data_IF_075440568484
#
_entry.id   IF_075440568484
#
_cell.length_a   1.000
_cell.length_b   1.000
_cell.length_c   1.000
_cell.angle_alpha   90.00
_cell.angle_beta   90.00
_cell.angle_gamma   90.00
#
_symmetry.space_group_name_H-M   'P 1'
#
loop_
_entity.id
_entity.type
_entity.pdbx_description
1 polymer ?
#
# COMPACT_ATOMS: atom_id res chain seq x y z
N UNK A 1 -47.62 3.15 -25.68
CA UNK A 1 -46.72 2.40 -26.33
C UNK A 1 -45.06 3.34 -26.42
N UNK A 2 -44.32 2.91 -25.62
CA UNK A 2 -43.10 3.78 -26.01
C UNK A 2 -41.94 2.58 -25.40
N UNK A 3 -41.48 1.98 -26.03
CA UNK A 3 -40.29 1.11 -25.82
C UNK A 3 -39.05 1.78 -25.46
N UNK A 4 -38.55 1.41 -24.52
CA UNK A 4 -37.58 2.02 -24.01
C UNK A 4 -35.76 1.01 -24.35
N UNK A 5 -35.47 2.55 -25.63
CA UNK A 5 -34.22 1.95 -26.10
C UNK A 5 -33.18 1.36 -25.09
N UNK A 6 -32.10 0.23 -25.78
CA UNK A 6 -31.22 -0.65 -25.22
C UNK A 6 -30.14 0.86 -25.21
N UNK A 7 -29.93 0.82 -23.41
CA UNK A 7 -29.00 2.08 -22.92
C UNK A 7 -27.52 1.21 -23.65
N UNK A 8 -26.96 1.07 -24.46
CA UNK A 8 -25.59 0.63 -24.68
C UNK A 8 -24.57 1.31 -24.67
N UNK A 9 -24.19 1.56 -23.36
CA UNK A 9 -23.04 2.64 -22.92
C UNK A 9 -22.75 2.22 -21.37
N UNK A 10 -21.31 1.70 -21.70
CA UNK A 10 -20.20 1.11 -20.67
C UNK A 10 -19.62 -0.14 -21.10
N UNK A 11 -18.85 -0.10 -22.49
CA UNK A 11 -17.52 -0.69 -22.50
C UNK A 11 -16.38 -0.09 -22.78
N UNK A 12 -16.43 0.33 -21.54
CA UNK A 12 -14.57 0.93 -21.10
C UNK A 12 -13.47 -0.71 -21.65
N UNK A 13 -13.40 -0.59 -23.01
CA UNK A 13 -12.33 -1.24 -23.49
C UNK A 13 -10.82 -0.48 -22.55
N UNK A 14 -10.70 -1.50 -21.65
CA UNK A 14 -9.12 -0.81 -20.90
C UNK A 14 -8.37 -1.22 -21.72
N UNK A 15 -7.20 -1.05 -21.68
CA UNK A 15 -5.61 -1.13 -22.66
C UNK A 15 -5.25 -2.56 -22.19
N UNK A 16 -4.36 -3.23 -23.41
CA UNK A 16 -3.84 -4.69 -22.77
C UNK A 16 -2.50 -4.38 -22.07
N UNK A 17 -2.71 -2.90 -21.06
CA UNK A 17 -1.15 -3.74 -20.50
C UNK A 17 -1.42 -3.19 -19.08
N UNK A 18 -3.20 -3.63 -18.52
CA UNK A 18 -3.48 -3.60 -17.40
C UNK A 18 -3.76 -5.52 -16.79
N UNK A 19 -3.31 -6.01 -17.89
CA UNK A 19 -3.24 -7.85 -17.23
C UNK A 19 -2.05 -8.24 -16.83
N UNK A 20 -1.78 -9.11 -16.28
CA UNK A 20 -0.77 -9.98 -15.76
C UNK A 20 -0.25 -10.82 -16.86
N UNK A 21 1.31 -10.79 -16.83
CA UNK A 21 1.56 -11.51 -17.85
C UNK A 21 1.36 -12.63 -18.51
N UNK A 22 0.68 -13.44 -17.68
CA UNK A 22 0.05 -14.59 -17.90
C UNK A 22 -1.30 -14.34 -18.99
N UNK A 23 -1.97 -13.49 -18.07
CA UNK A 23 -3.22 -13.24 -18.93
C UNK A 23 -3.24 -12.89 -20.17
N UNK A 24 -1.68 -11.92 -20.32
CA UNK A 24 -2.00 -11.15 -21.85
C UNK A 24 -1.45 -12.32 -22.87
N UNK A 25 -0.53 -13.53 -22.12
CA UNK A 25 -0.46 -14.62 -23.31
C UNK A 25 -1.86 -14.79 -23.84
N UNK A 26 -2.81 -15.67 -22.59
CA UNK A 26 -4.18 -16.03 -22.56
C UNK A 26 -5.19 -15.37 -23.68
N UNK A 27 -5.03 -13.67 -23.36
CA UNK A 27 -5.65 -12.83 -24.06
C UNK A 27 -5.10 -12.77 -25.28
N UNK A 28 -4.05 -13.02 -25.89
CA UNK A 28 -3.45 -12.95 -26.95
C UNK A 28 -3.56 -14.38 -28.02
N UNK A 29 -3.52 -15.22 -27.28
CA UNK A 29 -4.06 -16.97 -27.78
C UNK A 29 -5.39 -16.83 -28.05
N UNK A 30 -6.13 -16.04 -27.21
CA UNK A 30 -7.75 -16.28 -27.89
C UNK A 30 -7.97 -15.30 -28.52
N UNK A 31 -7.32 -14.12 -29.01
CA UNK A 31 -7.38 -13.25 -29.76
C UNK A 31 -6.81 -13.43 -31.10
N UNK A 32 -5.73 -14.78 -31.44
CA UNK A 32 -5.14 -15.09 -32.78
C UNK A 32 -6.33 -16.47 -32.69
N UNK A 33 -7.02 -17.02 -31.74
CA UNK A 33 -8.11 -18.15 -32.15
C UNK A 33 -8.96 -18.32 -33.23
N UNK A 34 -9.67 -19.18 -34.10
CA UNK A 34 -10.40 -19.26 -34.99
C UNK A 34 -12.00 -19.10 -34.30
N UNK A 35 -12.09 -18.51 -33.48
CA UNK A 35 -13.58 -18.58 -32.56
C UNK A 35 -14.12 -17.14 -33.08
N UNK A 36 -15.64 -17.60 -33.02
CA UNK A 36 -16.64 -16.23 -33.25
C UNK A 36 -15.99 -15.29 -32.06
N UNK A 37 -16.45 -13.80 -32.50
CA UNK A 37 -15.67 -12.62 -32.17
C UNK A 37 -16.93 -12.75 -31.05
N UNK A 38 -18.02 -12.98 -30.86
CA UNK A 38 -18.92 -13.11 -29.28
C UNK A 38 -18.23 -14.22 -28.46
N UNK A 39 -17.68 -15.08 -28.42
CA UNK A 39 -17.44 -16.25 -27.81
C UNK A 39 -15.60 -15.72 -27.16
N UNK A 40 -15.04 -14.90 -28.14
CA UNK A 40 -13.82 -14.48 -27.57
C UNK A 40 -14.07 -13.52 -26.34
N UNK A 41 -15.00 -12.85 -26.72
CA UNK A 41 -15.27 -11.51 -25.72
C UNK A 41 -15.78 -11.95 -24.28
N UNK A 42 -17.00 -12.88 -24.73
CA UNK A 42 -17.09 -13.91 -23.37
C UNK A 42 -15.92 -14.65 -22.33
N UNK A 43 -14.81 -14.68 -23.15
CA UNK A 43 -14.05 -15.54 -22.58
C UNK A 43 -13.00 -14.72 -22.33
N UNK A 44 -13.41 -13.15 -22.54
CA UNK A 44 -12.17 -12.22 -22.23
C UNK A 44 -12.66 -11.89 -21.19
N UNK A 45 -13.88 -11.58 -20.60
CA UNK A 45 -14.74 -10.80 -19.48
C UNK A 45 -14.68 -11.76 -18.66
N UNK A 46 -14.65 -13.44 -18.93
CA UNK A 46 -14.52 -14.51 -17.71
C UNK A 46 -12.75 -14.17 -17.26
N UNK A 47 -11.92 -13.78 -18.02
CA UNK A 47 -10.54 -13.43 -17.57
C UNK A 47 -10.11 -12.23 -16.92
N UNK A 48 -11.19 -11.59 -17.28
CA UNK A 48 -11.08 -10.33 -16.22
C UNK A 48 -10.91 -10.83 -14.26
N UNK A 49 -9.85 -11.48 -14.05
CA UNK A 49 -9.59 -12.07 -12.66
C UNK A 49 -9.86 -10.38 -12.39
N UNK A 50 -11.62 -10.11 -11.72
CA UNK A 50 -11.82 -8.96 -10.55
C UNK A 50 -11.02 -8.99 -9.15
N UNK A 51 -9.99 -8.04 -9.24
CA UNK A 51 -9.39 -7.88 -8.35
C UNK A 51 -10.40 -7.04 -7.29
N UNK A 52 -11.21 -6.99 -6.38
CA UNK A 52 -12.16 -6.47 -5.73
C UNK A 52 -12.69 -6.99 -4.47
N UNK A 53 -12.89 -6.10 -2.96
CA UNK A 53 -13.70 -7.12 -2.34
C UNK A 53 -15.30 -7.52 -3.02
N UNK A 54 -15.74 -7.42 -3.69
CA UNK A 54 -17.01 -7.25 -4.55
C UNK A 54 -17.29 -7.97 -5.80
N UNK A 55 -18.06 -9.31 -5.64
CA UNK A 55 -17.65 -9.61 -7.20
C UNK A 55 -18.99 -9.68 -8.18
N UNK A 56 -18.63 -10.43 -9.15
CA UNK A 56 -19.68 -9.52 -10.25
C UNK A 56 -21.13 -9.66 -10.39
N UNK A 57 -21.83 -8.90 -10.83
CA UNK A 57 -23.37 -8.97 -10.78
C UNK A 57 -23.97 -9.71 -10.65
N UNK A 58 -23.35 -10.89 -11.69
CA UNK A 58 -24.46 -12.15 -12.39
C UNK A 58 -23.78 -13.10 -11.24
N UNK A 59 -22.90 -12.89 -10.81
CA UNK A 59 -22.22 -14.12 -9.86
C UNK A 59 -23.23 -13.44 -8.42
N UNK A 60 -23.75 -12.28 -8.13
CA UNK A 60 -24.28 -11.84 -6.86
C UNK A 60 -25.53 -12.06 -7.34
N UNK A 61 -26.40 -11.98 -8.48
CA UNK A 61 -27.61 -12.62 -8.75
C UNK A 61 -27.72 -14.10 -8.61
N UNK A 62 -26.54 -14.98 -9.26
CA UNK A 62 -26.85 -16.21 -8.78
C UNK A 62 -26.76 -16.27 -7.54
N UNK A 63 -26.36 -16.09 -6.52
CA UNK A 63 -26.22 -16.12 -4.83
C UNK A 63 -27.67 -15.62 -4.28
N UNK A 64 -28.51 -14.52 -4.92
CA UNK A 64 -29.45 -14.52 -4.43
C UNK A 64 -30.43 -15.25 -5.35
N UNK A 65 -30.48 -15.87 -6.34
CA UNK A 65 -31.12 -16.87 -6.44
C UNK A 65 -31.49 -18.19 -5.86
N UNK A 66 -30.04 -18.28 -5.22
CA UNK A 66 -30.14 -19.54 -4.53
C UNK A 66 -30.42 -19.27 -2.74
N UNK A 67 -30.33 -18.22 -2.70
CA UNK A 67 -30.53 -18.04 -0.92
C UNK A 67 -30.78 -16.39 -1.34
N UNK A 68 -32.18 -16.45 -0.43
CA UNK A 68 -32.92 -14.27 -0.36
C UNK A 68 -31.71 -13.64 0.50
N UNK A 69 -31.32 -12.39 -0.04
CA UNK A 69 -30.46 -11.43 0.65
C UNK A 69 -28.69 -12.07 0.64
N UNK A 70 -28.59 -12.99 -0.04
CA UNK A 70 -27.14 -13.33 -0.32
C UNK A 70 -26.40 -12.43 -0.52
N UNK A 71 -27.04 -11.76 -2.41
CA UNK A 71 -26.25 -10.34 -2.49
C UNK A 71 -26.06 -9.81 -2.11
N UNK A 72 -26.92 -9.16 -0.90
CA UNK A 72 -26.77 -8.19 -0.38
C UNK A 72 -25.45 -8.42 0.73
N UNK A 73 -25.68 -9.40 1.73
CA UNK A 73 -24.72 -10.17 2.53
C UNK A 73 -23.41 -10.07 2.32
N UNK A 74 -22.72 -10.31 0.97
CA UNK A 74 -21.91 -10.52 -0.01
C UNK A 74 -21.35 -9.26 0.04
N UNK A 75 -22.12 -8.23 -0.27
CA UNK A 75 -21.36 -6.51 -0.36
C UNK A 75 -21.34 -5.70 0.88
N UNK A 76 -22.55 -6.29 1.72
CA UNK A 76 -22.15 -5.50 3.41
C UNK A 76 -20.52 -6.05 3.64
N UNK A 77 -19.97 -7.01 3.09
CA UNK A 77 -18.97 -7.84 3.84
C UNK A 77 -18.28 -7.99 3.44
N UNK A 78 -18.31 -7.51 1.98
CA UNK A 78 -17.17 -6.88 1.23
C UNK A 78 -16.46 -5.05 1.47
N UNK A 79 -17.73 -4.28 1.70
CA UNK A 79 -17.43 -2.90 2.00
C UNK A 79 -16.80 -3.08 3.22
N UNK A 80 -17.11 -4.00 4.88
CA UNK A 80 -16.68 -4.14 5.97
C UNK A 80 -15.49 -4.46 5.75
N UNK A 81 -14.81 -5.72 4.74
CA UNK A 81 -13.56 -6.06 5.07
C UNK A 81 -12.81 -4.40 4.19
N UNK A 82 -12.94 -4.26 3.66
CA UNK A 82 -12.57 -3.07 3.08
C UNK A 82 -11.90 -1.89 4.03
N UNK A 83 -13.19 -1.28 5.28
CA UNK A 83 -12.80 -0.63 6.18
C UNK A 83 -12.26 -0.80 6.93
N UNK A 84 -11.88 -2.02 7.48
CA UNK A 84 -11.25 -2.73 8.45
C UNK A 84 -9.79 -2.54 7.91
N UNK A 85 -9.88 -3.04 6.55
CA UNK A 85 -8.06 -3.30 6.00
C UNK A 85 -7.73 -1.69 6.07
N UNK A 86 -8.89 -0.88 5.32
CA UNK A 86 -8.58 0.90 5.51
C UNK A 86 -8.03 0.92 7.01
N UNK A 87 -8.72 1.07 8.02
CA UNK A 87 -8.70 1.26 9.44
C UNK A 87 -7.10 0.46 10.08
N UNK A 88 -6.61 -0.55 9.57
CA UNK A 88 -5.28 -1.18 9.97
C UNK A 88 -4.62 -0.44 9.22
N UNK A 89 -4.76 -0.62 8.00
CA UNK A 89 -3.79 0.76 7.73
C UNK A 89 -3.19 2.13 8.13
N UNK A 90 -4.60 3.03 8.34
CA UNK A 90 -4.23 4.02 8.79
C UNK A 90 -3.47 3.91 10.22
N UNK A 91 -3.90 2.65 10.80
CA UNK A 91 -3.36 2.61 12.35
C UNK A 91 -1.93 2.12 12.58
N UNK A 92 -1.50 1.37 11.28
CA UNK A 92 0.01 1.33 11.30
C UNK A 92 0.26 2.23 10.94
N UNK A 93 0.09 3.40 9.73
CA UNK A 93 1.08 4.63 9.42
C UNK A 93 0.98 5.51 10.77
N UNK A 94 0.01 5.51 11.78
CA UNK A 94 -0.50 6.35 13.13
C UNK A 94 1.13 5.87 13.78
N UNK A 95 1.27 4.49 13.91
CA UNK A 95 1.97 4.05 15.08
C UNK A 95 3.30 4.38 14.27
N UNK A 96 4.00 4.06 13.21
CA UNK A 96 5.16 4.72 12.01
C UNK A 96 5.79 6.38 12.40
N UNK A 97 4.47 7.09 12.12
CA UNK A 97 4.89 8.24 12.69
C UNK A 97 4.90 8.77 14.12
N UNK A 98 4.05 8.06 14.96
CA UNK A 98 4.55 8.20 16.63
C UNK A 98 5.93 7.69 16.91
N UNK A 99 5.91 6.62 16.91
CA UNK A 99 7.33 6.22 17.06
C UNK A 99 8.96 6.65 16.38
N UNK A 100 9.01 7.32 14.86
CA UNK A 100 9.56 8.44 14.66
C UNK A 100 9.83 9.53 15.59
N UNK A 101 8.52 10.18 15.79
CA UNK A 101 8.41 11.15 16.38
C UNK A 101 9.07 11.02 17.58
N UNK A 102 9.20 10.38 18.51
CA UNK A 102 9.42 9.74 19.66
C UNK A 102 11.25 9.53 19.74
N UNK A 103 11.55 8.68 18.98
CA UNK A 103 13.06 8.37 19.03
C UNK A 103 13.64 9.84 17.95
N UNK A 104 13.38 10.82 17.47
CA UNK A 104 13.56 12.36 17.38
C UNK A 104 13.73 12.90 18.44
N UNK A 105 12.38 13.28 19.48
CA UNK A 105 12.54 14.36 20.25
C UNK A 105 13.65 13.31 22.36
N UNK A 106 13.63 12.19 21.71
CA UNK A 106 14.41 11.74 22.87
C UNK A 106 15.60 11.81 22.41
N UNK A 107 16.46 11.51 21.40
CA UNK A 107 17.86 11.47 20.70
C UNK A 107 17.99 13.31 20.96
N UNK A 108 17.23 13.86 20.28
CA UNK A 108 17.19 15.36 20.63
C UNK A 108 17.52 15.89 21.62
N UNK A 109 16.79 15.36 22.68
CA UNK A 109 17.15 16.13 24.22
C UNK A 109 18.11 15.48 24.98
N UNK A 110 18.74 14.43 24.40
CA UNK A 110 20.19 13.50 24.71
C UNK A 110 21.22 14.75 24.23
N UNK A 111 21.10 15.26 23.02
CA UNK A 111 22.26 15.91 22.15
C UNK A 111 22.04 17.25 22.88
N UNK A 112 20.97 18.26 22.89
CA UNK A 112 21.21 19.54 24.00
C UNK A 112 21.65 18.73 25.27
N UNK A 113 21.42 17.63 26.39
CA UNK A 113 22.34 17.73 27.27
C UNK A 113 23.59 17.33 27.13
N UNK A 114 24.35 16.79 25.70
CA UNK A 114 25.78 16.44 25.89
C UNK A 114 26.25 17.43 25.08
N UNK A 115 25.75 18.67 24.36
CA UNK A 115 26.11 20.00 24.28
C UNK A 115 26.23 21.09 25.51
N UNK A 116 25.75 21.26 26.20
CA UNK A 116 25.45 21.93 27.68
C UNK A 116 26.69 21.28 29.13
N UNK A 117 26.75 19.77 28.92
CA UNK A 117 27.96 18.79 29.58
C UNK A 117 28.93 19.69 29.09
N UNK A 118 29.48 19.18 27.49
CA UNK A 118 30.34 19.78 26.79
C UNK A 118 30.81 21.13 27.04
N UNK A 119 29.96 22.25 27.17
CA UNK A 119 29.68 23.97 27.28
C UNK A 119 30.80 24.36 28.70
N UNK A 120 30.06 23.44 29.93
CA UNK A 120 30.35 23.30 31.18
C UNK A 120 32.11 22.46 31.22
N UNK A 121 32.05 21.65 31.07
CA UNK A 121 33.77 21.23 30.87
C UNK A 121 34.48 22.33 30.51
N UNK A 122 34.20 23.31 29.22
CA UNK A 122 35.03 24.17 28.43
C UNK A 122 35.39 25.47 29.84
N UNK A 123 34.35 25.82 30.25
CA UNK A 123 34.05 26.66 31.71
C UNK A 123 34.91 26.15 32.61
N UNK A 124 35.31 24.79 33.18
CA UNK A 124 35.85 24.39 34.47
C UNK A 124 37.76 24.11 33.12
N UNK A 125 38.21 24.80 32.78
CA UNK A 125 39.13 24.81 31.97
C UNK A 125 39.74 23.14 31.57
N UNK A 126 38.67 22.48 31.37
CA UNK A 126 38.94 20.94 30.82
C UNK A 126 38.56 21.54 29.41
N UNK A 127 38.96 22.16 28.48
CA UNK A 127 38.41 22.47 27.11
C UNK A 127 39.03 22.00 26.49
N UNK A 128 40.10 20.90 26.51
CA UNK A 128 40.45 19.65 25.39
C UNK A 128 39.23 18.38 25.43
N UNK A 129 38.97 18.43 26.74
CA UNK A 129 38.03 16.86 26.95
C UNK A 129 36.12 17.06 26.58
N UNK A 130 36.20 18.90 26.99
CA UNK A 130 34.83 19.16 26.31
C UNK A 130 34.89 19.27 24.28
N UNK A 131 35.72 20.07 24.06
CA UNK A 131 35.81 19.69 22.42
C UNK A 131 35.72 18.33 22.00
N UNK A 132 36.50 17.34 22.75
CA UNK A 132 36.81 16.02 22.06
C UNK A 132 35.16 15.85 22.09
N UNK A 133 34.67 16.03 23.31
CA UNK A 133 33.48 15.06 23.89
C UNK A 133 32.30 15.84 23.05
N UNK A 134 32.17 17.06 22.88
CA UNK A 134 31.36 18.03 22.29
C UNK A 134 30.98 17.86 20.62
N UNK A 135 32.44 17.73 20.21
CA UNK A 135 32.47 17.59 18.51
C UNK A 135 32.02 16.37 18.04
N UNK A 136 33.02 15.40 18.11
CA UNK A 136 33.05 13.97 17.95
C UNK A 136 31.49 13.32 18.33
N UNK A 137 31.11 13.61 19.67
CA UNK A 137 30.19 12.60 20.17
C UNK A 137 28.57 12.88 19.66
N UNK A 138 28.25 14.34 19.43
CA UNK A 138 27.63 14.80 19.11
C UNK A 138 27.22 14.87 17.55
N UNK A 139 28.32 14.40 16.68
CA UNK A 139 28.41 14.56 14.89
C UNK A 139 28.49 13.12 15.04
N UNK A 140 28.47 12.06 16.11
CA UNK A 140 28.26 10.46 15.69
C UNK A 140 27.24 10.32 15.97
N UNK A 141 26.18 10.85 17.27
CA UNK A 141 24.71 11.04 17.12
C UNK A 141 23.87 11.26 16.22
N UNK A 142 24.27 12.59 15.72
CA UNK A 142 22.97 13.44 14.67
C UNK A 142 23.83 12.26 13.18
N UNK A 143 24.68 12.12 12.83
CA UNK A 143 24.55 11.21 11.99
C UNK A 143 24.45 9.75 11.76
N UNK A 144 24.30 8.72 13.16
CA UNK A 144 23.52 7.74 13.12
C UNK A 144 22.25 7.78 12.97
N UNK A 145 21.13 9.21 13.74
CA UNK A 145 20.06 9.29 13.32
C UNK A 145 19.55 9.74 12.18
N UNK A 146 20.42 10.06 11.32
CA UNK A 146 20.21 10.91 9.83
C UNK A 146 20.20 9.48 8.74
N UNK A 147 21.56 8.39 9.19
CA UNK A 147 21.28 7.31 8.59
C UNK A 147 20.26 6.33 8.87
N UNK A 148 19.78 6.34 9.91
CA UNK A 148 19.03 5.17 10.27
C UNK A 148 17.35 6.00 9.57
N UNK A 149 17.45 7.06 9.41
CA UNK A 149 15.94 7.51 8.52
C UNK A 149 15.70 7.36 7.66
N UNK A 150 17.41 7.42 6.69
CA UNK A 150 17.14 7.14 5.14
C UNK A 150 16.71 5.13 4.94
N UNK A 151 17.24 4.21 6.00
CA UNK A 151 17.24 3.20 5.90
C UNK A 151 15.82 2.93 6.60
N UNK A 152 14.89 3.47 7.61
CA UNK A 152 13.54 3.68 7.45
C UNK A 152 12.77 3.92 6.66
N UNK A 153 12.86 4.67 5.74
CA UNK A 153 12.68 5.21 4.55
C UNK A 153 12.59 4.45 3.45
N UNK A 154 13.59 3.79 3.51
CA UNK A 154 13.78 2.83 2.30
C UNK A 154 13.24 1.65 2.23
N UNK A 155 12.86 1.34 3.50
CA UNK A 155 12.03 -0.54 3.74
C UNK A 155 10.98 -0.06 3.82
N UNK A 156 10.56 1.18 3.17
CA UNK A 156 8.98 0.93 2.75
C UNK A 156 7.90 0.14 1.89
N UNK A 157 7.26 -0.80 2.74
CA UNK A 157 6.61 -1.81 2.15
C UNK A 157 6.17 -1.60 1.12
N UNK A 158 5.76 -0.42 0.17
CA UNK A 158 5.39 0.34 -1.14
C UNK A 158 6.46 -0.29 -2.26
N UNK A 159 7.52 -0.30 -2.13
CA UNK A 159 8.80 -0.63 -2.63
C UNK A 159 8.73 -1.68 -3.07
N UNK A 160 8.53 -2.99 -1.98
CA UNK A 160 8.84 -4.61 -2.04
C UNK A 160 7.14 -5.10 -2.28
N UNK A 161 6.83 -4.64 -3.43
CA UNK A 161 5.74 -5.71 -3.79
C UNK A 161 5.82 -6.73 -4.69
N UNK A 162 7.24 -6.72 -4.60
CA UNK A 162 7.45 -8.32 -4.87
C UNK A 162 6.99 -9.42 -4.26
N UNK A 163 6.65 -9.72 -2.92
CA UNK A 163 6.44 -10.81 -1.99
C UNK A 163 4.57 -10.97 -1.83
N UNK A 164 3.90 -10.14 -2.73
CA UNK A 164 2.39 -10.51 -2.46
C UNK A 164 2.02 -11.47 -3.49
N UNK A 165 2.85 -12.02 -4.40
CA UNK A 165 2.73 -12.89 -5.79
C UNK A 165 2.06 -14.28 -5.32
N UNK A 166 2.79 -14.77 -4.23
CA UNK A 166 3.19 -16.07 -3.73
C UNK A 166 2.54 -16.97 -2.46
N UNK A 167 1.09 -16.46 -2.12
CA UNK A 167 0.16 -17.25 -1.38
C UNK A 167 -1.00 -16.94 -1.63
#
# INVERSE_FOLDING_TARGET
MVDPKPNNELKETKNKDDFAPLDKQIVDQIQKSGMPKETKDEIIAHLEMYRGPIPHPDILEGYQKLYPNAAKEIIDNGVDESKHRRKLEIARQKRRGLLAWTSLIVVSIVTILCICISAYLIVNNHSAAGSIFGGIGVFTLFGGVVGNIDELTKNDDLTNSSDHYNQ
#
